data_IF_583812813839
#
_entry.id   IF_583812813839
#
_cell.length_a   1.000
_cell.length_b   1.000
_cell.length_c   1.000
_cell.angle_alpha   90.00
_cell.angle_beta   90.00
_cell.angle_gamma   90.00
#
_symmetry.space_group_name_H-M   'P 1'
#
loop_
_entity.id
_entity.type
_entity.pdbx_description
1 polymer ?
#
# COMPACT_ATOMS: atom_id res chain seq x y z
N UNK A 1 -4.79 -4.19 -25.67
CA UNK A 1 -2.82 -4.50 -24.34
C UNK A 1 -1.83 -3.68 -24.52
N UNK A 2 -1.57 -3.53 -23.37
CA UNK A 2 -0.29 -1.86 -23.36
C UNK A 2 0.86 -2.87 -24.44
N UNK A 3 1.66 -2.16 -24.71
CA UNK A 3 2.96 -2.22 -25.52
C UNK A 3 3.73 -2.88 -24.37
N UNK A 4 4.63 -4.54 -24.42
CA UNK A 4 5.21 -4.35 -23.63
C UNK A 4 6.81 -2.88 -23.35
N UNK A 5 6.81 -2.84 -22.40
CA UNK A 5 7.85 -1.92 -22.12
C UNK A 5 9.30 -2.24 -22.51
N UNK A 6 10.16 -2.26 -23.48
CA UNK A 6 11.12 -2.16 -23.46
C UNK A 6 12.07 -2.33 -22.26
N UNK A 7 12.52 -3.41 -21.79
CA UNK A 7 13.58 -3.45 -20.70
C UNK A 7 14.72 -4.06 -21.23
N UNK A 8 15.93 -3.37 -20.68
CA UNK A 8 17.10 -3.97 -20.59
C UNK A 8 17.82 -5.07 -19.52
N UNK A 9 18.24 -6.13 -19.35
CA UNK A 9 19.09 -6.80 -18.06
C UNK A 9 20.20 -5.48 -17.78
N UNK A 10 20.16 -4.67 -16.63
CA UNK A 10 21.01 -4.17 -16.08
C UNK A 10 20.30 -2.76 -16.02
N UNK A 11 19.17 -2.68 -16.94
CA UNK A 11 19.04 -1.31 -16.71
C UNK A 11 18.16 -0.46 -15.22
N UNK A 12 18.49 0.51 -15.33
CA UNK A 12 17.73 1.51 -13.99
C UNK A 12 16.38 1.58 -13.97
N UNK A 13 15.82 1.48 -13.29
CA UNK A 13 14.21 1.94 -13.24
C UNK A 13 13.93 2.38 -11.83
N UNK A 14 12.81 3.28 -11.76
CA UNK A 14 12.48 3.60 -10.14
C UNK A 14 11.07 2.83 -10.25
N UNK A 15 10.50 1.96 -9.21
CA UNK A 15 10.05 1.32 -8.89
C UNK A 15 9.00 1.93 -8.05
N UNK A 16 7.51 1.71 -8.07
CA UNK A 16 6.61 2.15 -6.84
C UNK A 16 6.80 0.66 -6.04
N UNK A 17 6.90 1.02 -4.73
CA UNK A 17 6.47 -0.80 -4.10
C UNK A 17 4.97 -0.88 -3.88
N UNK A 18 4.52 -2.11 -3.59
CA UNK A 18 3.36 -2.40 -3.59
C UNK A 18 3.32 -3.57 -2.98
N UNK A 19 2.06 -3.75 -2.06
CA UNK A 19 1.96 -5.18 -0.58
C UNK A 19 1.11 -5.90 -1.90
N UNK A 20 2.50 -7.02 -2.14
CA UNK A 20 1.55 -8.80 -2.17
C UNK A 20 1.19 -9.25 -1.85
N UNK A 21 0.65 -10.70 -1.67
CA UNK A 21 0.77 -11.56 -1.34
C UNK A 21 1.07 -11.97 0.00
N UNK A 22 0.69 -12.12 1.40
CA UNK A 22 1.27 -12.10 2.42
C UNK A 22 2.30 -11.00 2.77
N UNK A 23 2.19 -9.56 2.19
CA UNK A 23 2.53 -8.49 2.71
C UNK A 23 4.18 -8.66 1.87
N UNK A 24 4.36 -9.67 0.95
CA UNK A 24 5.84 -8.96 0.67
C UNK A 24 5.67 -8.13 -0.49
N UNK A 25 6.34 -7.40 -0.30
CA UNK A 25 6.91 -5.84 -1.44
C UNK A 25 6.99 -6.47 -2.82
N UNK A 26 5.73 -6.11 -4.02
CA UNK A 26 6.03 -6.11 -5.18
C UNK A 26 6.10 -4.75 -6.08
N UNK A 27 6.67 -4.72 -7.57
CA UNK A 27 6.02 -3.80 -8.03
C UNK A 27 5.51 -4.46 -9.36
N UNK A 28 4.67 -3.59 -10.44
CA UNK A 28 4.11 -3.54 -11.72
C UNK A 28 5.10 -2.70 -12.65
N UNK A 29 4.75 -3.27 -13.61
CA UNK A 29 5.04 -2.36 -15.01
C UNK A 29 3.33 -2.35 -15.74
N UNK A 30 3.90 -0.89 -16.76
CA UNK A 30 2.98 -0.81 -17.20
C UNK A 30 2.28 -1.53 -18.28
N UNK A 31 2.71 -2.62 -18.49
CA UNK A 31 2.96 -3.87 -19.43
C UNK A 31 1.74 -4.76 -18.78
N UNK A 32 1.82 -4.65 -17.51
CA UNK A 32 1.60 -6.00 -16.60
C UNK A 32 1.92 -6.67 -15.98
N UNK A 33 3.22 -6.94 -16.26
CA UNK A 33 4.33 -7.87 -15.82
C UNK A 33 4.51 -7.25 -14.30
N UNK A 34 4.85 -8.99 -13.54
CA UNK A 34 5.22 -8.28 -11.90
C UNK A 34 6.59 -7.98 -11.69
N UNK A 35 6.97 -6.97 -10.55
CA UNK A 35 8.24 -7.08 -10.21
C UNK A 35 8.52 -7.42 -8.86
N UNK A 36 9.61 -8.17 -9.24
CA UNK A 36 9.92 -9.07 -7.73
C UNK A 36 11.14 -8.18 -7.55
N UNK A 37 11.54 -7.71 -5.76
CA UNK A 37 12.56 -7.32 -5.33
C UNK A 37 13.55 -8.90 -4.93
N UNK A 38 14.85 -8.23 -4.93
CA UNK A 38 16.01 -9.02 -4.49
C UNK A 38 15.49 -9.37 -3.24
N UNK A 39 15.22 -10.87 -2.87
CA UNK A 39 15.48 -11.48 -1.30
C UNK A 39 17.15 -11.25 -0.32
N UNK A 40 17.59 -11.28 -1.37
CA UNK A 40 19.08 -11.03 -1.18
C UNK A 40 19.86 -9.64 -0.47
N UNK A 41 19.19 -8.59 -1.48
CA UNK A 41 19.31 -7.29 -1.29
C UNK A 41 19.63 -6.96 0.02
N UNK A 42 20.53 -5.89 0.85
CA UNK A 42 20.17 -5.48 2.00
C UNK A 42 18.87 -4.64 2.59
N UNK A 43 18.02 -3.86 1.44
CA UNK A 43 17.58 -3.13 1.85
C UNK A 43 15.93 -3.34 1.49
N UNK A 44 16.10 -5.31 1.34
CA UNK A 44 14.67 -6.29 1.02
C UNK A 44 13.84 -5.63 2.46
N UNK A 45 14.36 -5.94 3.52
CA UNK A 45 13.74 -5.79 4.84
C UNK A 45 12.81 -4.11 5.45
N UNK A 46 13.46 -3.33 4.48
CA UNK A 46 13.07 -1.93 5.16
C UNK A 46 12.06 -1.49 3.55
N UNK A 47 12.02 -2.22 2.76
CA UNK A 47 10.91 -2.60 1.71
C UNK A 47 9.59 -2.26 1.87
N UNK A 48 8.97 -0.46 1.84
CA UNK A 48 7.61 -0.55 2.89
C UNK A 48 6.46 -0.27 1.40
N UNK A 49 5.01 -0.55 1.55
CA UNK A 49 4.52 -0.26 -0.16
C UNK A 49 4.44 1.20 0.13
N UNK A 50 4.17 2.31 -1.21
CA UNK A 50 4.06 2.89 -1.30
C UNK A 50 5.54 4.04 -1.42
N UNK A 51 6.88 3.43 -1.04
CA UNK A 51 7.93 4.01 -1.74
C UNK A 51 8.23 4.06 -2.91
N UNK A 52 9.41 5.20 -3.40
CA UNK A 52 9.58 4.66 -4.90
C UNK A 52 11.23 4.20 -4.81
N UNK A 53 11.60 3.56 -4.92
CA UNK A 53 13.01 2.67 -4.86
C UNK A 53 13.87 2.34 -6.79
N UNK A 54 15.14 3.44 -6.73
CA UNK A 54 15.74 3.00 -7.75
C UNK A 54 16.19 1.53 -8.06
N UNK A 55 15.89 0.88 -8.81
CA UNK A 55 16.67 -0.72 -8.94
C UNK A 55 17.08 -0.97 -10.49
N UNK A 56 17.82 -2.08 -10.52
CA UNK A 56 18.43 -2.36 -11.87
C UNK A 56 17.72 -3.91 -11.94
N UNK A 57 17.07 -4.11 -13.21
CA UNK A 57 17.14 -5.22 -13.77
C UNK A 57 18.32 -6.26 -13.71
N UNK A 58 17.67 -6.86 -12.71
CA UNK A 58 18.69 -8.64 -12.77
C UNK A 58 18.07 -9.86 -13.39
N UNK A 59 16.77 -10.38 -13.49
CA UNK A 59 16.24 -11.09 -14.22
C UNK A 59 15.04 -10.80 -15.17
N UNK A 60 15.14 -10.95 -16.34
CA UNK A 60 13.89 -10.74 -17.21
C UNK A 60 12.81 -12.48 -17.46
N UNK A 61 11.98 -12.30 -17.52
CA UNK A 61 10.80 -13.25 -17.64
C UNK A 61 9.72 -13.01 -18.58
N UNK A 62 9.22 -13.74 -19.20
CA UNK A 62 7.91 -12.98 -20.16
C UNK A 62 6.73 -12.46 -18.91
N UNK A 63 6.60 -13.01 -17.44
CA UNK A 63 5.51 -12.76 -16.76
C UNK A 63 5.79 -12.05 -15.33
N UNK A 64 7.04 -12.02 -15.23
CA UNK A 64 7.93 -10.95 -13.94
C UNK A 64 9.36 -10.48 -14.57
N UNK A 65 10.00 -9.58 -13.75
CA UNK A 65 11.67 -9.30 -13.76
C UNK A 65 11.64 -9.50 -12.27
N UNK A 66 12.93 -9.58 -11.98
CA UNK A 66 13.56 -9.31 -10.59
C UNK A 66 14.58 -7.92 -10.64
N UNK A 67 14.36 -7.16 -9.97
CA UNK A 67 15.05 -6.24 -9.74
C UNK A 67 15.80 -6.25 -8.65
N UNK A 68 17.26 -4.68 -8.54
CA UNK A 68 17.95 -5.43 -7.51
C UNK A 68 17.69 -3.91 -6.82
N UNK A 69 17.59 -3.51 -5.89
CA UNK A 69 17.43 -1.90 -5.14
C UNK A 69 19.13 -1.27 -5.30
N UNK A 70 18.99 -0.02 -5.64
CA UNK A 70 20.61 0.35 -5.65
C UNK A 70 20.46 1.40 -4.84
N UNK A 71 20.03 2.02 -4.05
CA UNK A 71 19.78 3.33 -3.22
C UNK A 71 19.01 2.56 -2.10
N UNK A 72 19.01 3.43 -0.85
CA UNK A 72 18.24 2.52 0.26
C UNK A 72 17.00 3.60 -0.12
N UNK A 73 15.98 2.65 -0.04
CA UNK A 73 14.52 3.20 -0.02
C UNK A 73 14.50 4.60 0.72
N UNK A 74 13.92 5.74 -0.40
CA UNK A 74 13.33 7.10 0.43
C UNK A 74 12.19 6.76 1.46
N UNK A 75 12.73 7.00 3.00
CA UNK A 75 11.30 6.85 3.61
C UNK A 75 10.27 7.52 3.10
N UNK A 76 8.92 5.95 3.15
CA UNK A 76 7.66 6.16 3.17
C UNK A 76 7.42 6.96 3.53
N UNK A 77 7.24 8.07 3.23
CA UNK A 77 5.98 9.25 3.44
C UNK A 77 5.11 8.51 4.17
N UNK A 78 5.01 8.31 5.56
CA UNK A 78 3.99 7.70 6.46
C UNK A 78 3.44 9.02 6.25
N UNK A 79 2.32 9.67 5.30
CA UNK A 79 1.12 10.60 6.31
C UNK A 79 1.17 10.16 7.32
N UNK A 80 2.17 10.87 8.15
CA UNK A 80 1.48 11.27 8.97
C UNK A 80 0.40 12.08 8.99
N UNK A 81 -0.92 11.75 9.20
CA UNK A 81 -2.00 12.62 9.79
C UNK A 81 -1.28 13.75 10.87
N UNK A 82 -1.41 14.76 10.91
CA UNK A 82 -0.77 15.35 11.65
C UNK A 82 -1.42 14.94 13.17
N UNK A 83 -0.18 14.40 14.08
CA UNK A 83 -0.69 13.72 15.49
C UNK A 83 -1.11 14.96 15.71
N UNK A 84 -2.23 14.84 16.28
CA UNK A 84 -2.45 15.38 17.76
C UNK A 84 -2.56 16.87 18.46
N UNK A 85 -2.82 17.92 16.93
CA UNK A 85 -2.32 19.80 17.48
C UNK A 85 -3.99 20.28 16.96
N UNK A 86 -4.79 19.52 16.11
CA UNK A 86 -6.18 19.99 15.55
C UNK A 86 -7.68 19.22 15.57
N UNK A 87 -7.19 17.86 16.24
CA UNK A 87 -8.64 17.73 16.57
C UNK A 87 -8.07 17.60 18.10
N UNK A 88 -9.64 17.65 18.77
CA UNK A 88 -9.96 17.85 19.56
C UNK A 88 -9.61 16.42 21.06
N UNK A 89 -9.70 16.30 21.87
CA UNK A 89 -9.31 14.76 22.81
C UNK A 89 -11.04 14.33 22.70
N UNK A 90 -11.01 13.49 21.50
CA UNK A 90 -12.16 12.54 21.85
C UNK A 90 -11.97 11.63 22.75
N UNK A 91 -12.45 11.65 23.77
CA UNK A 91 -12.66 10.20 24.27
C UNK A 91 -13.61 9.30 23.30
N UNK A 92 -12.09 8.07 22.68
CA UNK A 92 -13.12 7.21 21.69
C UNK A 92 -13.69 6.02 22.44
N UNK A 93 -12.97 5.79 24.05
CA UNK A 93 -14.31 4.80 25.12
C UNK A 93 -15.70 4.67 24.72
N UNK A 94 -16.22 6.14 24.63
CA UNK A 94 -17.83 5.95 24.04
C UNK A 94 -17.88 5.58 22.81
N UNK A 95 -17.33 5.88 21.97
CA UNK A 95 -17.73 5.38 20.38
C UNK A 95 -17.13 3.79 20.39
N UNK A 96 -16.06 3.65 21.13
CA UNK A 96 -16.04 1.92 21.12
C UNK A 96 -16.83 1.19 21.71
N UNK A 97 -17.84 1.55 23.10
CA UNK A 97 -18.66 1.17 23.64
C UNK A 97 -20.06 0.76 23.02
N UNK A 98 -20.45 1.89 22.09
CA UNK A 98 -21.75 1.82 21.44
C UNK A 98 -21.22 1.33 20.36
N UNK A 99 -20.12 1.30 19.59
CA UNK A 99 -19.89 0.16 18.73
C UNK A 99 -20.39 -1.23 18.61
N UNK A 100 -18.98 -1.71 19.96
CA UNK A 100 -19.60 -2.80 20.57
C UNK A 100 -21.07 -3.43 20.67
N UNK A 101 -22.10 -2.27 21.38
CA UNK A 101 -23.04 -2.40 21.67
C UNK A 101 -24.17 -2.83 20.67
N UNK A 102 -23.76 -2.21 18.73
CA UNK A 102 -24.11 -2.06 17.51
C UNK A 102 -24.01 -3.23 17.13
N UNK A 103 -22.50 -3.63 17.29
CA UNK A 103 -22.46 -5.22 16.57
C UNK A 103 -23.23 -6.27 17.75
N UNK A 104 -22.77 -6.66 18.94
CA UNK A 104 -23.42 -7.29 19.52
C UNK A 104 -25.54 -7.37 19.09
N UNK A 105 -26.24 -6.12 18.63
CA UNK A 105 -27.47 -6.47 18.44
C UNK A 105 -27.38 -6.98 17.27
N UNK A 106 -26.61 -7.16 16.19
CA UNK A 106 -26.73 -7.45 14.94
C UNK A 106 -26.42 -9.10 14.67
N UNK A 107 -27.10 -9.88 15.64
CA UNK A 107 -26.77 -11.39 16.12
C UNK A 107 -26.69 -11.80 14.58
N UNK A 108 -25.90 -13.13 14.23
CA UNK A 108 -25.66 -13.91 13.15
C UNK A 108 -25.16 -13.65 11.71
N UNK A 109 -25.32 -13.99 11.02
CA UNK A 109 -24.81 -13.71 9.60
C UNK A 109 -24.52 -12.55 8.93
N UNK A 110 -25.85 -11.36 9.60
CA UNK A 110 -25.35 -10.18 9.59
C UNK A 110 -24.00 -9.11 10.47
N UNK A 111 -23.46 -9.64 11.43
CA UNK A 111 -22.39 -9.01 12.34
C UNK A 111 -21.69 -8.30 11.16
N UNK A 112 -21.36 -9.45 9.94
CA UNK A 112 -20.05 -8.60 9.56
C UNK A 112 -20.53 -7.42 8.66
N UNK A 113 -22.01 -7.19 8.65
CA UNK A 113 -22.49 -6.38 7.79
C UNK A 113 -22.13 -4.36 8.56
N UNK A 114 -21.35 -4.64 9.48
CA UNK A 114 -21.24 -3.14 10.97
C UNK A 114 -19.86 -3.16 10.06
N UNK A 115 -18.77 -4.21 10.43
CA UNK A 115 -17.41 -3.59 9.77
C UNK A 115 -17.71 -3.33 8.56
N UNK A 116 -17.81 -4.10 7.77
CA UNK A 116 -18.09 -3.84 6.35
C UNK A 116 -18.55 -2.88 6.05
N UNK A 117 -19.17 -1.80 6.51
CA UNK A 117 -19.80 -0.51 6.05
C UNK A 117 -18.68 0.43 6.35
N UNK A 118 -18.24 0.34 8.00
CA UNK A 118 -17.42 1.52 8.40
C UNK A 118 -15.95 0.96 7.64
N UNK A 119 -15.94 0.14 6.79
CA UNK A 119 -14.55 0.13 5.92
C UNK A 119 -15.01 0.78 4.75
N UNK A 120 -16.36 0.71 4.04
CA UNK A 120 -16.44 1.66 3.01
C UNK A 120 -16.36 2.89 3.20
N UNK A 121 -17.04 3.35 4.53
CA UNK A 121 -16.96 4.93 4.92
C UNK A 121 -15.49 5.43 5.05
N UNK A 122 -14.13 4.69 5.84
CA UNK A 122 -12.93 5.12 5.41
C UNK A 122 -12.74 5.28 4.03
N UNK A 123 -12.75 4.19 3.61
CA UNK A 123 -12.45 4.21 1.78
C UNK A 123 -12.92 5.60 0.98
N UNK A 124 -14.50 6.15 1.73
CA UNK A 124 -14.95 7.11 1.28
C UNK A 124 -13.88 8.44 1.46
N UNK A 125 -13.66 8.64 3.09
CA UNK A 125 -13.45 9.34 3.35
C UNK A 125 -11.49 9.90 2.18
N UNK A 126 -10.93 8.40 2.99
CA UNK A 126 -9.91 8.62 1.44
C UNK A 126 -9.78 8.94 0.44
N UNK A 127 -10.96 8.59 -0.50
CA UNK A 127 -10.95 8.91 -1.73
C UNK A 127 -11.36 10.92 -1.87
N UNK A 128 -12.16 10.82 -0.90
CA UNK A 128 -11.86 12.66 -0.73
C UNK A 128 -10.90 13.23 -0.43
N UNK A 129 -10.14 12.94 0.55
CA UNK A 129 -9.13 13.28 0.90
C UNK A 129 -8.28 13.25 -0.17
N UNK A 130 -8.35 12.32 -1.31
CA UNK A 130 -7.53 12.43 -2.37
C UNK A 130 -7.79 13.55 -3.63
N UNK A 131 -8.43 13.61 -3.35
CA UNK A 131 -9.67 14.70 -3.88
C UNK A 131 -9.39 15.89 -3.84
N UNK A 132 -9.23 16.27 -2.58
CA UNK A 132 -9.06 17.73 -2.08
C UNK A 132 -7.91 17.72 -1.95
N UNK A 133 -6.48 16.85 -1.80
CA UNK A 133 -5.27 17.50 -2.30
C UNK A 133 -4.55 17.34 -3.59
N UNK A 134 -5.76 16.96 -4.32
CA UNK A 134 -5.13 17.37 -6.00
C UNK A 134 -6.38 18.76 -6.93
N UNK A 135 -6.90 19.20 -5.80
CA UNK A 135 -7.49 20.24 -6.19
C UNK A 135 -6.52 21.77 -5.74
#
# INVERSE_FOLDING_TARGET
>A
MGELQKLFLGEKLTVRVLPGRGGKPIGRLQDGRVILFDQDNPYWSILAPGQSVECHVKVMSENYIIVDPISEPEAAVIVHYPEEEDFPDIDMKPIIKDLEKMIKKVKGKNAEIVPRALLRIIQLEQLIIKILKRG
#
